data_IF_522807698397
#
_entry.id   IF_522807698397
#
_cell.length_a   1.000
_cell.length_b   1.000
_cell.length_c   1.000
_cell.angle_alpha   90.00
_cell.angle_beta   90.00
_cell.angle_gamma   90.00
#
_symmetry.space_group_name_H-M   'P 1'
#
loop_
_entity.id
_entity.type
_entity.pdbx_description
1 polymer ?
#
# COMPACT_ATOMS: atom_id res chain seq x y z
N UNK A 1 -21.38 -2.05 1.14
CA UNK A 1 -21.98 -1.74 2.74
C UNK A 1 -21.12 -0.79 2.99
N UNK A 2 -22.17 0.54 2.83
CA UNK A 2 -21.63 1.85 3.61
C UNK A 2 -21.00 2.05 5.00
N UNK A 3 -20.07 1.56 5.25
CA UNK A 3 -19.23 1.40 6.77
C UNK A 3 -19.00 2.82 6.86
N UNK A 4 -19.87 4.12 7.13
CA UNK A 4 -19.13 5.32 8.45
C UNK A 4 -18.38 6.03 7.64
N UNK A 5 -19.35 7.38 7.00
CA UNK A 5 -19.17 8.36 6.52
C UNK A 5 -19.02 9.24 7.72
N UNK A 6 -19.60 8.69 9.02
CA UNK A 6 -19.83 9.56 10.42
C UNK A 6 -18.67 8.97 11.05
N UNK A 7 -17.86 7.89 11.00
CA UNK A 7 -17.12 7.69 11.76
C UNK A 7 -15.50 7.92 11.47
N UNK A 8 -15.50 7.97 10.27
CA UNK A 8 -14.26 8.29 9.10
C UNK A 8 -13.85 9.92 9.68
N UNK A 9 -15.22 10.40 9.89
CA UNK A 9 -14.91 12.58 10.20
C UNK A 9 -14.48 12.68 11.19
N UNK A 10 -14.21 11.71 12.37
CA UNK A 10 -14.40 11.87 14.01
C UNK A 10 -12.73 10.58 14.16
N UNK A 11 -12.97 10.38 13.35
CA UNK A 11 -11.12 9.21 13.55
C UNK A 11 -9.94 10.21 13.11
N UNK A 12 -10.14 11.18 12.34
CA UNK A 12 -8.84 12.09 12.60
C UNK A 12 -8.12 12.82 14.03
N UNK A 13 -9.26 13.16 14.84
CA UNK A 13 -9.88 14.02 15.94
C UNK A 13 -8.60 12.98 16.82
N UNK A 14 -9.31 11.82 16.90
CA UNK A 14 -8.67 10.99 18.08
C UNK A 14 -7.57 10.70 17.64
N UNK A 15 -6.88 10.13 16.41
CA UNK A 15 -5.72 10.00 16.79
C UNK A 15 -4.89 11.09 16.19
N UNK A 16 -5.00 12.12 16.19
CA UNK A 16 -4.43 13.58 16.48
C UNK A 16 -4.00 13.66 18.05
N UNK A 17 -4.95 13.59 18.29
CA UNK A 17 -4.64 13.42 20.08
C UNK A 17 -3.92 12.71 20.38
N UNK A 18 -3.54 11.41 20.20
CA UNK A 18 -3.03 10.00 20.40
C UNK A 18 -1.95 10.88 19.90
N UNK A 19 -1.59 11.51 19.00
CA UNK A 19 -0.24 11.45 18.13
C UNK A 19 0.27 12.96 18.55
N UNK A 20 -0.20 13.81 19.17
CA UNK A 20 -0.05 15.06 20.40
C UNK A 20 0.13 13.92 21.41
N UNK A 21 -0.15 13.46 22.58
CA UNK A 21 0.40 13.22 23.46
C UNK A 21 1.62 12.17 23.33
N UNK A 22 1.71 11.07 22.06
CA UNK A 22 2.60 10.13 22.11
C UNK A 22 3.78 11.04 21.67
N UNK A 23 3.63 12.04 21.07
CA UNK A 23 5.10 12.90 20.37
C UNK A 23 5.45 13.58 21.30
N UNK A 24 4.92 13.50 22.65
CA UNK A 24 4.58 15.09 23.61
C UNK A 24 5.79 13.96 25.06
N UNK A 25 5.32 12.68 25.33
CA UNK A 25 5.91 11.90 26.27
C UNK A 25 6.25 10.65 26.25
N UNK A 26 6.31 10.14 24.91
CA UNK A 26 6.42 8.58 24.84
C UNK A 26 7.77 8.41 23.75
N UNK A 27 8.43 7.46 24.17
CA UNK A 27 9.29 7.44 22.70
C UNK A 27 9.22 7.49 21.38
N UNK A 28 9.85 8.05 20.17
CA UNK A 28 9.05 8.29 19.11
C UNK A 28 9.00 6.94 18.26
N UNK A 29 9.45 5.78 18.64
CA UNK A 29 8.39 4.51 17.76
C UNK A 29 7.13 4.19 18.00
N UNK A 30 6.78 4.73 19.21
CA UNK A 30 5.53 4.45 19.97
C UNK A 30 4.27 5.72 18.99
N UNK A 31 5.12 6.00 18.23
CA UNK A 31 4.30 6.99 17.01
C UNK A 31 3.82 6.28 15.82
N UNK A 32 4.42 5.24 15.71
CA UNK A 32 4.67 4.54 14.42
C UNK A 32 2.94 4.15 13.98
N UNK A 33 2.13 3.15 15.08
CA UNK A 33 0.79 2.75 14.68
C UNK A 33 -0.01 4.56 14.42
N UNK A 34 0.13 5.25 15.49
CA UNK A 34 -0.53 6.68 15.02
C UNK A 34 -0.25 7.38 13.57
N UNK A 35 0.51 7.33 13.42
CA UNK A 35 1.49 7.83 11.40
C UNK A 35 0.84 6.73 10.49
N UNK A 36 0.63 5.45 11.06
CA UNK A 36 -0.14 4.58 10.08
C UNK A 36 -1.55 4.54 9.85
N UNK A 37 -2.52 4.92 11.29
CA UNK A 37 -3.66 5.42 11.37
C UNK A 37 -3.80 6.60 10.28
N UNK A 38 -3.33 7.42 11.23
CA UNK A 38 -3.55 8.82 10.43
C UNK A 38 -3.68 8.80 8.85
N UNK A 39 -2.27 8.45 8.19
CA UNK A 39 -1.80 8.27 7.13
C UNK A 39 -2.94 7.50 6.24
N UNK A 40 -3.49 6.40 6.65
CA UNK A 40 -4.66 5.83 6.15
C UNK A 40 -5.98 6.39 6.09
N UNK A 41 -6.49 7.26 7.24
CA UNK A 41 -7.22 7.67 7.24
C UNK A 41 -7.43 9.26 6.46
N UNK A 42 -6.40 10.14 6.30
CA UNK A 42 -6.45 10.98 5.23
C UNK A 42 -6.11 10.52 3.98
N UNK A 43 -5.60 9.08 3.11
CA UNK A 43 -6.20 9.04 1.77
C UNK A 43 -7.33 8.67 1.89
N UNK A 44 -8.72 7.85 2.79
CA UNK A 44 -9.35 7.84 2.42
C UNK A 44 -10.54 8.98 2.44
N UNK A 45 -10.16 10.16 2.82
CA UNK A 45 -10.94 11.30 2.74
C UNK A 45 -10.32 12.24 2.06
N UNK A 46 -9.59 11.29 1.06
CA UNK A 46 -8.28 11.97 -0.37
C UNK A 46 -7.45 13.41 0.06
N UNK A 47 -7.79 14.26 1.51
CA UNK A 47 -6.54 14.46 2.22
C UNK A 47 -5.19 13.74 1.64
N UNK A 48 -4.68 13.72 0.30
CA UNK A 48 -3.95 13.27 -0.22
C UNK A 48 -2.16 13.69 0.78
N UNK A 49 -2.22 14.98 0.80
CA UNK A 49 -0.58 15.88 1.12
C UNK A 49 -0.56 15.26 2.52
N UNK A 50 -1.62 15.84 3.34
CA UNK A 50 -1.59 15.11 5.06
C UNK A 50 -1.45 13.70 5.12
N UNK A 51 -1.98 12.76 4.24
CA UNK A 51 -1.55 11.26 4.03
C UNK A 51 0.10 10.76 4.02
N UNK A 52 0.58 11.76 2.80
CA UNK A 52 1.92 11.68 2.42
C UNK A 52 2.61 12.25 3.82
N UNK A 53 2.20 12.95 4.51
CA UNK A 53 3.32 13.67 5.94
C UNK A 53 3.10 12.24 6.52
N UNK A 54 2.03 12.00 7.15
CA UNK A 54 2.31 10.81 8.10
C UNK A 54 2.59 9.49 7.77
N UNK A 55 1.83 8.72 6.44
CA UNK A 55 3.06 7.82 5.59
C UNK A 55 4.23 7.76 5.63
N UNK A 56 5.24 9.16 5.53
CA UNK A 56 6.38 8.81 4.97
C UNK A 56 7.26 9.06 6.80
N UNK A 57 6.47 9.59 7.62
CA UNK A 57 6.98 9.62 8.64
C UNK A 57 6.85 8.16 9.47
N UNK A 58 5.67 7.37 8.53
CA UNK A 58 5.14 5.64 9.16
C UNK A 58 6.63 4.95 9.22
N UNK A 59 6.95 5.50 7.73
CA UNK A 59 8.15 4.64 7.19
C UNK A 59 9.49 4.88 7.27
N UNK A 60 9.69 6.59 7.72
CA UNK A 60 11.24 6.24 8.64
C UNK A 60 11.20 5.90 9.96
N UNK A 61 10.25 6.20 10.88
CA UNK A 61 10.04 5.47 12.37
C UNK A 61 10.29 3.80 12.20
N UNK A 62 9.42 3.36 10.89
CA UNK A 62 10.02 1.56 10.36
C UNK A 62 11.12 1.50 9.89
N UNK A 63 12.16 2.01 9.60
CA UNK A 63 13.25 1.84 9.20
C UNK A 63 14.40 1.73 10.16
N UNK A 64 13.59 2.99 11.53
CA UNK A 64 14.54 3.35 13.02
C UNK A 64 14.45 1.97 13.63
N UNK A 65 13.47 1.49 13.81
CA UNK A 65 12.97 0.30 14.37
C UNK A 65 13.49 -1.03 13.42
N UNK A 66 14.18 -0.63 12.34
CA UNK A 66 14.29 -2.12 11.54
C UNK A 66 13.12 -3.19 11.22
N UNK A 67 11.83 -2.73 11.34
CA UNK A 67 10.94 -3.42 11.28
C UNK A 67 10.12 -3.24 9.53
N UNK A 68 11.09 -4.66 8.90
CA UNK A 68 11.05 -4.38 7.51
C UNK A 68 9.55 -4.80 7.30
N UNK A 69 8.78 -5.50 7.75
CA UNK A 69 6.80 -5.74 7.42
C UNK A 69 6.31 -4.12 7.72
N UNK A 70 6.50 -3.51 8.64
CA UNK A 70 5.81 -1.98 8.39
C UNK A 70 6.66 -1.47 7.23
N UNK A 71 7.97 -1.54 7.41
CA UNK A 71 8.21 -0.65 6.08
C UNK A 71 7.98 -0.75 4.45
N UNK A 72 7.66 -2.48 4.94
CA UNK A 72 6.67 -2.85 3.30
C UNK A 72 5.52 -1.80 3.34
N UNK A 73 4.56 -2.05 4.73
CA UNK A 73 3.08 -1.68 4.82
C UNK A 73 3.14 -0.22 4.32
N UNK A 74 4.40 0.71 4.85
CA UNK A 74 3.93 2.28 4.77
C UNK A 74 4.79 2.12 2.97
N UNK A 75 5.08 1.37 2.48
CA UNK A 75 5.52 1.28 0.87
C UNK A 75 4.43 1.72 0.25
N UNK A 76 3.58 0.30 0.75
CA UNK A 76 2.21 0.07 -0.40
C UNK A 76 1.50 1.44 -0.14
N UNK A 77 1.45 2.16 1.49
CA UNK A 77 0.61 3.02 1.36
C UNK A 77 0.63 4.50 0.81
N UNK A 78 1.83 4.60 0.47
CA UNK A 78 2.47 5.52 -0.37
C UNK A 78 2.20 5.31 -1.60
N UNK A 79 2.56 4.00 -1.92
CA UNK A 79 2.63 3.74 -3.37
C UNK A 79 1.06 4.33 -3.92
N UNK A 80 0.23 3.18 -3.50
CA UNK A 80 -1.76 3.66 -3.37
C UNK A 80 -1.69 5.40 -3.30
N UNK A 81 -1.16 6.12 -2.27
CA UNK A 81 -1.58 7.95 -2.26
C UNK A 81 -1.16 8.19 -3.42
N UNK A 82 -0.01 7.85 -4.43
CA UNK A 82 0.65 8.80 -5.05
C UNK A 82 -0.27 8.38 -6.22
N UNK A 83 -0.89 6.56 -6.32
CA UNK A 83 -1.44 6.24 -7.60
C UNK A 83 -2.92 7.13 -7.61
N UNK A 84 -3.38 7.05 -6.25
CA UNK A 84 -4.86 8.19 -5.85
C UNK A 84 -4.76 9.32 -6.54
N UNK A 85 -3.43 10.23 -5.97
CA UNK A 85 -3.54 11.24 -6.66
C UNK A 85 -3.12 11.83 -8.15
N UNK A 86 -2.70 10.96 -8.79
CA UNK A 86 -2.35 10.34 -10.24
C UNK A 86 -3.79 10.25 -10.66
N UNK A 87 -4.82 9.75 -10.09
CA UNK A 87 -6.11 9.62 -10.63
C UNK A 87 -6.94 10.78 -10.85
N UNK A 88 -6.70 11.41 -9.70
CA UNK A 88 -7.49 12.56 -9.73
C UNK A 88 -6.96 13.77 -10.20
N UNK A 89 -5.84 14.08 -10.99
CA UNK A 89 -5.25 15.31 -11.50
C UNK A 89 -4.69 14.71 -12.96
N UNK A 90 -4.94 15.78 -14.00
CA UNK A 90 -4.65 15.33 -15.56
C UNK A 90 -2.63 15.88 -15.23
N UNK A 91 -2.11 15.09 -16.08
CA UNK A 91 -0.74 14.57 -16.43
C UNK A 91 0.27 14.52 -14.86
N UNK A 92 0.30 14.02 -14.02
CA UNK A 92 0.95 13.83 -12.78
C UNK A 92 1.89 13.06 -12.87
N UNK A 93 2.99 13.16 -13.86
CA UNK A 93 4.17 12.57 -13.57
C UNK A 93 4.85 12.35 -12.48
N UNK A 94 4.72 13.40 -11.40
CA UNK A 94 5.41 13.07 -10.22
C UNK A 94 4.85 11.94 -8.94
N UNK A 95 3.30 11.79 -9.69
CA UNK A 95 2.74 11.06 -8.82
C UNK A 95 2.84 9.33 -9.77
N UNK A 96 3.08 9.49 -10.53
CA UNK A 96 3.31 8.56 -11.14
C UNK A 96 4.73 7.77 -10.83
N UNK A 97 5.55 8.74 -10.70
CA UNK A 97 7.12 8.23 -10.44
C UNK A 97 6.92 7.95 -9.10
N UNK A 98 6.45 8.63 -8.39
CA UNK A 98 6.26 7.83 -6.51
C UNK A 98 5.52 6.46 -6.33
N UNK A 99 4.40 6.68 -6.99
CA UNK A 99 3.64 5.42 -6.99
C UNK A 99 4.54 4.26 -7.30
N UNK A 100 4.90 4.45 -8.71
CA UNK A 100 5.78 3.19 -9.17
C UNK A 100 7.12 2.97 -8.04
N UNK A 101 7.80 4.16 -8.01
CA UNK A 101 9.00 3.80 -7.09
C UNK A 101 8.60 2.81 -5.35
N UNK A 102 7.72 3.65 -5.19
CA UNK A 102 6.90 2.85 -3.48
C UNK A 102 6.23 1.46 -3.89
N UNK A 103 5.64 1.24 -4.56
CA UNK A 103 5.35 -0.52 -5.10
C UNK A 103 6.72 -1.30 -5.55
N UNK A 104 7.63 -0.47 -6.14
CA UNK A 104 8.93 -1.46 -6.45
C UNK A 104 9.38 -1.58 -4.97
N UNK A 105 9.63 -0.51 -4.07
CA UNK A 105 10.33 -0.31 -3.11
C UNK A 105 9.46 -1.61 -1.82
N UNK A 106 7.86 -1.78 -2.07
CA UNK A 106 7.49 -2.86 -1.27
C UNK A 106 7.38 -4.37 -1.84
N UNK A 107 7.57 -4.44 -3.54
CA UNK A 107 8.02 -5.52 -3.23
C UNK A 107 9.43 -6.31 -3.52
N UNK A 108 10.56 -5.29 -3.69
CA UNK A 108 11.95 -5.57 -2.84
C UNK A 108 11.97 -6.08 -1.55
N UNK A 109 11.09 -5.23 -0.30
CA UNK A 109 11.41 -5.59 0.61
C UNK A 109 10.61 -7.13 0.74
N UNK A 110 9.18 -7.30 0.19
CA UNK A 110 8.52 -8.52 0.73
C UNK A 110 9.87 -9.74 -0.27
N UNK A 111 10.26 -9.33 -1.10
CA UNK A 111 11.40 -10.65 -2.02
C UNK A 111 12.44 -10.71 -0.75
N UNK A 112 13.19 -10.11 -0.03
CA UNK A 112 14.32 -10.34 0.74
C UNK A 112 13.36 -11.09 2.15
N UNK A 113 12.30 -11.03 2.54
CA UNK A 113 11.61 -11.72 3.83
C UNK A 113 11.58 -13.02 2.90
N UNK A 114 11.47 -13.47 1.77
CA UNK A 114 11.54 -14.76 0.94
C UNK A 114 12.69 -16.17 1.29
N UNK A 115 13.67 -14.62 1.15
CA UNK A 115 15.17 -15.26 1.42
C UNK A 115 15.60 -15.78 3.01
N UNK A 116 14.74 -14.91 3.67
CA UNK A 116 15.10 -15.01 5.30
C UNK A 116 13.87 -15.25 6.06
N UNK A 117 13.33 -16.54 6.24
CA UNK A 117 12.16 -16.92 6.79
C UNK A 117 11.41 -16.33 8.18
N UNK A 118 12.28 -16.22 8.92
CA UNK A 118 12.59 -15.73 10.72
C UNK A 118 11.45 -14.79 10.79
N UNK A 119 10.24 -14.40 10.46
CA UNK A 119 9.17 -13.63 10.77
C UNK A 119 8.65 -13.24 9.73
N UNK A 120 6.95 -13.63 10.80
CA UNK A 120 6.04 -13.52 10.51
C UNK A 120 5.20 -13.92 8.87
N UNK A 121 5.38 -14.70 8.22
CA UNK A 121 5.59 -15.10 6.58
C UNK A 121 3.78 -14.15 6.31
N UNK A 122 3.08 -14.04 6.78
CA UNK A 122 1.21 -14.21 6.69
C UNK A 122 1.10 -12.30 6.31
N UNK A 123 1.65 -11.89 6.61
CA UNK A 123 1.55 -10.06 6.56
C UNK A 123 2.54 -9.64 5.46
N UNK A 124 3.85 -9.84 5.22
CA UNK A 124 4.49 -9.75 4.05
C UNK A 124 3.96 -10.31 2.82
N UNK A 125 3.25 -11.31 2.62
CA UNK A 125 2.69 -12.15 1.40
C UNK A 125 1.81 -11.42 1.29
N UNK A 126 0.85 -11.15 2.08
CA UNK A 126 -0.84 -10.41 1.62
C UNK A 126 -0.46 -8.59 0.90
N UNK A 127 0.90 -8.10 1.74
CA UNK A 127 1.76 -6.71 1.28
C UNK A 127 1.88 -6.96 -0.49
N UNK A 128 3.03 -8.64 -0.43
CA UNK A 128 3.31 -8.47 -1.60
C UNK A 128 2.08 -8.78 -3.08
N UNK A 129 1.09 -9.34 -2.56
CA UNK A 129 0.34 -9.86 -3.55
C UNK A 129 -0.50 -8.52 -3.60
N UNK A 130 -0.85 -7.97 -2.74
CA UNK A 130 -1.28 -6.45 -3.34
C UNK A 130 -0.25 -5.49 -3.69
N UNK A 131 0.62 -5.06 -3.84
CA UNK A 131 1.52 -4.53 -4.66
C UNK A 131 1.86 -4.49 -5.86
N UNK A 132 1.58 -6.34 -6.10
CA UNK A 132 1.79 -6.42 -7.65
C UNK A 132 0.41 -5.86 -8.08
N UNK A 133 -0.74 -6.29 -7.44
CA UNK A 133 -1.64 -5.98 -7.56
C UNK A 133 -2.03 -4.50 -8.12
N UNK A 134 -1.48 -3.55 -7.47
CA UNK A 134 -1.31 -1.84 -7.55
C UNK A 134 -0.92 -1.45 -8.61
N UNK A 135 0.45 -1.88 -8.07
CA UNK A 135 1.38 -1.83 -9.88
C UNK A 135 0.68 -2.14 -11.14
N UNK A 136 -0.06 -3.55 -11.09
CA UNK A 136 -0.61 -3.89 -12.22
C UNK A 136 -1.26 -2.47 -12.33
N UNK A 137 -2.29 -1.92 -11.48
CA UNK A 137 -3.31 -1.45 -12.20
C UNK A 137 -3.44 -0.05 -12.46
N UNK A 138 -1.51 0.50 -11.78
CA UNK A 138 -1.27 1.82 -12.42
C UNK A 138 -0.90 1.81 -14.16
N UNK A 139 -0.02 0.37 -14.34
CA UNK A 139 0.20 0.44 -15.74
C UNK A 139 -1.07 0.42 -16.61
N UNK A 140 -2.34 -0.44 -16.26
CA UNK A 140 -3.36 -0.24 -16.62
C UNK A 140 -3.77 0.92 -16.71
N UNK A 141 -3.97 2.29 -15.66
CA UNK A 141 -4.04 3.62 -16.00
C UNK A 141 -3.40 4.40 -16.81
N UNK A 142 -1.88 3.69 -17.37
CA UNK A 142 -1.20 4.40 -18.37
C UNK A 142 -0.80 3.92 -19.38
N UNK A 143 -2.21 3.09 -19.83
CA UNK A 143 -2.17 2.09 -21.23
C UNK A 143 -1.49 1.39 -21.13
N UNK A 144 -0.74 0.76 -20.50
CA UNK A 144 0.02 0.08 -20.86
C UNK A 144 -0.07 -1.64 -20.27
N UNK A 145 -0.95 -1.97 -21.01
CA UNK A 145 -1.37 -3.62 -20.74
C UNK A 145 -0.42 -4.39 -21.01
N UNK A 146 0.15 -4.69 -21.61
CA UNK A 146 1.43 -5.47 -21.44
C UNK A 146 2.09 -5.52 -20.01
N UNK A 147 2.47 -4.37 -19.56
CA UNK A 147 3.21 -4.23 -18.20
C UNK A 147 2.47 -4.71 -17.58
N UNK A 148 1.08 -4.53 -17.48
CA UNK A 148 -0.03 -4.75 -16.04
C UNK A 148 -0.24 -6.23 -16.49
N UNK A 149 -0.15 -7.12 -17.23
CA UNK A 149 -0.16 -8.36 -17.32
C UNK A 149 0.75 -8.84 -16.91
N UNK A 150 2.08 -8.53 -17.10
CA UNK A 150 3.06 -9.02 -16.43
C UNK A 150 3.45 -9.04 -14.81
N UNK A 151 2.69 -8.08 -14.37
CA UNK A 151 2.52 -7.39 -12.76
C UNK A 151 1.43 -8.12 -12.13
N UNK A 152 0.34 -8.51 -13.15
CA UNK A 152 -0.43 -9.33 -12.45
C UNK A 152 -0.79 -10.54 -12.52
N UNK A 153 0.02 -11.25 -13.69
CA UNK A 153 0.25 -12.70 -13.66
C UNK A 153 1.47 -12.88 -12.52
N UNK A 154 2.38 -12.10 -12.17
CA UNK A 154 3.65 -12.82 -10.90
C UNK A 154 3.11 -12.42 -9.81
N UNK A 155 1.78 -11.87 -9.69
CA UNK A 155 1.30 -12.10 -8.09
C UNK A 155 0.14 -13.09 -8.20
N UNK A 156 -0.64 -13.78 -9.34
CA UNK A 156 -0.83 -15.27 -9.34
C UNK A 156 0.62 -16.01 -9.34
N UNK A 157 1.19 -16.23 -9.82
CA UNK A 157 2.09 -17.01 -9.79
C UNK A 157 2.69 -16.95 -8.70
N UNK A 158 2.95 -15.60 -7.16
CA UNK A 158 3.47 -15.65 -5.81
C UNK A 158 2.16 -16.55 -5.18
N UNK A 159 0.69 -16.47 -5.62
CA UNK A 159 -0.12 -17.10 -4.69
C UNK A 159 -0.20 -18.48 -4.60
N UNK A 160 0.30 -18.69 -6.01
CA UNK A 160 0.60 -20.48 -6.24
C UNK A 160 1.76 -20.88 -5.91
N UNK A 161 2.70 -20.49 -5.68
CA UNK A 161 3.89 -20.72 -4.92
C UNK A 161 3.89 -20.53 -3.33
N UNK A 162 3.05 -19.73 -2.76
CA UNK A 162 2.99 -20.16 -1.95
C UNK A 162 1.65 -20.12 -0.72
N UNK A 163 1.05 -21.18 -2.06
CA UNK A 163 -0.29 -21.74 -1.41
C UNK A 163 -1.25 -21.11 -0.87
N UNK A 164 -1.31 -19.94 -1.38
CA UNK A 164 -2.48 -18.71 -0.73
C UNK A 164 -3.83 -19.37 -1.06
N UNK A 165 -4.65 -19.57 0.18
CA UNK A 165 -6.02 -19.85 -0.13
C UNK A 165 -7.11 -19.33 -1.55
N UNK A 166 -7.87 -20.15 -2.09
CA UNK A 166 -8.70 -19.96 -3.20
C UNK A 166 -9.47 -18.75 -2.87
N UNK A 167 -10.39 -18.81 -1.65
CA UNK A 167 -10.92 -17.60 -1.33
C UNK A 167 -10.22 -16.55 -0.44
N UNK A 168 -8.56 -16.38 -0.79
CA UNK A 168 -7.91 -15.08 0.15
C UNK A 168 -8.22 -13.80 -1.24
N UNK A 169 -8.90 -12.47 -0.62
CA UNK A 169 -8.99 -11.60 -1.04
C UNK A 169 -8.02 -11.00 -1.86
N UNK A 170 -6.77 -10.81 -2.19
CA UNK A 170 -5.89 -10.71 -2.50
C UNK A 170 -5.81 -10.95 -4.31
N UNK A 171 -6.01 -12.71 -3.97
CA UNK A 171 -5.71 -13.70 -4.84
C UNK A 171 -7.28 -13.48 -6.13
N UNK A 172 -8.29 -13.12 -5.52
CA UNK A 172 -9.66 -12.66 -5.51
C UNK A 172 -9.31 -11.55 -6.64
N UNK A 173 -8.65 -10.29 -5.87
CA UNK A 173 -8.25 -9.07 -6.79
C UNK A 173 -7.15 -9.17 -7.70
N UNK A 174 -6.70 -10.06 -7.54
CA UNK A 174 -5.93 -10.40 -9.00
C UNK A 174 -6.44 -11.33 -9.91
N UNK A 175 -7.28 -11.88 -10.14
CA UNK A 175 -8.10 -12.56 -11.29
C UNK A 175 -9.08 -11.69 -11.72
N UNK A 176 -9.82 -10.75 -10.77
CA UNK A 176 -10.38 -9.87 -11.54
C UNK A 176 -9.94 -8.42 -12.29
N UNK A 177 -8.68 -8.12 -11.74
CA UNK A 177 -7.94 -7.20 -12.61
C UNK A 177 -7.31 -7.98 -13.94
N UNK A 178 -6.71 -9.20 -13.88
CA UNK A 178 -6.52 -9.52 -15.27
C UNK A 178 -7.60 -9.66 -16.18
N UNK A 179 -9.06 -9.99 -15.32
CA UNK A 179 -10.06 -9.87 -16.49
C UNK A 179 -10.34 -8.41 -17.14
N UNK A 180 -10.02 -7.63 -16.19
CA UNK A 180 -10.24 -6.13 -17.13
C UNK A 180 -9.63 -5.90 -17.58
N UNK A 181 -7.69 -6.41 -17.61
CA UNK A 181 -6.99 -6.02 -18.85
C UNK A 181 -7.23 -6.66 -19.97
N UNK A 182 -7.71 -8.12 -19.61
CA UNK A 182 -7.93 -8.86 -21.20
C UNK A 182 -9.25 -8.35 -21.62
N UNK A 183 -10.69 -7.21 -20.98
CA UNK A 183 -11.28 -6.71 -21.77
C UNK A 183 -10.74 -5.48 -22.53
N UNK A 184 -9.63 -5.29 -22.25
CA UNK A 184 -9.28 -3.62 -22.70
C UNK A 184 -8.09 -3.80 -23.97
N UNK A 185 -7.75 -5.19 -24.20
CA UNK A 185 -6.74 -5.49 -25.03
C UNK A 185 -7.43 -5.73 -25.85
N UNK A 186 -7.83 -4.94 -27.28
CA UNK A 186 -8.53 -5.56 -28.66
C UNK A 186 -7.78 -6.05 -29.54
#
# INVERSE_FOLDING_TARGET
MFINRGEYVEAPKWFRIDYDVSNKYLPEKQLLPTCQSLGEVYLRLEHYKDALIYLKKHLDLAKDATDLVEQQRASTQLGRTYHEMFLKSEDDHYSVQNAKKYFKSAMKLAQTFKENPHNNKSSFLKEYIDAHSKIGMLEVDLDNLDEALKFLAKGLEICDEEEVVEDDSGRSRLHHNLGNVYMELR
#
